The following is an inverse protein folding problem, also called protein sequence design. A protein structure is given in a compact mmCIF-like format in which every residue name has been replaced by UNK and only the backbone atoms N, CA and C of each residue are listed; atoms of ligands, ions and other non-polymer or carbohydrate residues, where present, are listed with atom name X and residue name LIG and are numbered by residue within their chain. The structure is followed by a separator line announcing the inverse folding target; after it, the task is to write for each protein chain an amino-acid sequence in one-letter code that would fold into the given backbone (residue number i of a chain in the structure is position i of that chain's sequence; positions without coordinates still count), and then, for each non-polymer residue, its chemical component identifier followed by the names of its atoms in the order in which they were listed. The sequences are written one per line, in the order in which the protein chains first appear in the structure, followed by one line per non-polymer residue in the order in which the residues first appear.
data_IF_317886016750
#
_entry.id   IF_317886016750
#
_cell.length_a   1.000
_cell.length_b   1.000
_cell.length_c   1.000
_cell.angle_alpha   90.00
_cell.angle_beta   90.00
_cell.angle_gamma   90.00
#
_symmetry.space_group_name_H-M   'P 1'
#
loop_
_entity.id
_entity.type
_entity.pdbx_description
1 polymer ?
#
# COMPACT_ATOMS: atom_id res chain seq x y z
N UNK A 1 9.41 8.84 8.23
CA UNK A 1 10.25 7.73 8.54
C UNK A 1 10.95 6.25 8.34
N UNK A 2 9.58 5.73 7.96
CA UNK A 2 9.45 4.51 8.04
C UNK A 2 10.51 3.99 6.71
N UNK A 3 10.44 4.83 5.88
CA UNK A 3 11.16 4.94 3.93
C UNK A 3 12.69 5.21 4.70
N UNK A 4 13.01 5.78 5.50
CA UNK A 4 14.34 6.00 5.42
C UNK A 4 15.26 5.25 6.52
N UNK A 5 14.41 4.50 7.31
CA UNK A 5 15.30 3.49 8.22
C UNK A 5 14.63 2.10 7.83
N UNK A 6 13.56 1.77 6.86
CA UNK A 6 14.07 0.34 6.91
C UNK A 6 13.16 0.02 5.09
N UNK A 7 13.72 0.72 4.29
CA UNK A 7 12.95 0.99 2.96
C UNK A 7 14.05 0.28 2.08
N UNK A 8 15.59 0.62 2.44
CA UNK A 8 17.22 0.36 1.33
C UNK A 8 17.02 -1.52 2.08
N UNK A 9 16.93 -2.13 3.35
CA UNK A 9 16.83 -3.10 3.68
C UNK A 9 16.58 -4.04 2.98
N UNK A 10 14.89 -3.40 2.70
CA UNK A 10 13.89 -4.76 2.06
C UNK A 10 14.54 -4.78 0.44
N UNK A 11 14.70 -3.48 -0.25
CA UNK A 11 15.08 -3.71 -1.50
C UNK A 11 16.61 -4.47 -1.44
N UNK A 12 17.38 -3.83 -0.44
CA UNK A 12 18.48 -5.20 -0.41
C UNK A 12 18.28 -6.70 -0.62
N UNK A 13 17.25 -7.14 0.34
CA UNK A 13 16.88 -8.39 0.40
C UNK A 13 15.93 -8.74 -0.19
N UNK A 14 15.18 -8.19 -0.96
CA UNK A 14 14.38 -8.31 -2.51
C UNK A 14 15.95 -8.51 -3.41
N UNK A 15 16.55 -7.98 -3.65
CA UNK A 15 17.73 -7.78 -4.85
C UNK A 15 18.61 -9.10 -4.56
N UNK A 16 18.75 -9.23 -3.28
CA UNK A 16 19.66 -10.77 -3.07
C UNK A 16 19.00 -12.06 -3.48
N UNK A 17 17.50 -11.77 -3.31
CA UNK A 17 16.69 -13.05 -3.67
C UNK A 17 16.34 -13.27 -4.94
N UNK A 18 16.63 -12.26 -5.88
CA UNK A 18 16.43 -11.98 -7.43
C UNK A 18 15.09 -11.20 -7.82
N UNK A 19 14.74 -10.43 -6.86
CA UNK A 19 13.78 -10.08 -7.22
C UNK A 19 13.67 -8.00 -7.66
N UNK A 20 13.29 -8.39 -8.61
CA UNK A 20 12.74 -6.64 -9.50
C UNK A 20 12.45 -6.03 -8.13
N UNK A 21 12.94 -4.94 -7.86
CA UNK A 21 11.72 -3.88 -7.41
C UNK A 21 12.09 -2.33 -7.48
N UNK A 22 10.71 -1.97 -7.54
CA UNK A 22 10.84 -0.43 -7.61
C UNK A 22 9.93 0.72 -6.55
N UNK A 23 10.58 1.86 -5.62
CA UNK A 23 9.55 2.22 -4.65
C UNK A 23 9.19 3.34 -4.93
N UNK A 24 7.69 4.15 -4.00
CA UNK A 24 6.93 5.11 -3.89
C UNK A 24 7.09 5.35 -2.88
N UNK A 25 7.75 7.05 -2.39
CA UNK A 25 7.43 7.46 -1.39
C UNK A 25 6.17 8.27 -0.90
N UNK A 26 5.27 7.64 -0.10
CA UNK A 26 4.32 8.55 0.59
C UNK A 26 4.41 9.19 1.15
N UNK A 27 3.75 10.80 1.53
CA UNK A 27 3.69 11.51 2.69
C UNK A 27 3.18 10.48 3.59
N UNK A 28 4.15 10.98 5.22
CA UNK A 28 3.26 10.02 6.47
C UNK A 28 2.11 11.31 6.95
N UNK A 29 1.06 10.73 7.68
CA UNK A 29 -0.13 11.45 8.06
C UNK A 29 -1.23 10.68 7.02
N UNK A 30 -2.53 10.65 8.37
CA UNK A 30 -3.60 10.81 7.92
C UNK A 30 -4.38 11.85 6.33
N UNK A 31 -3.98 12.52 6.18
CA UNK A 31 -4.50 13.40 4.63
C UNK A 31 -3.42 12.54 3.22
N UNK A 32 -2.94 11.51 3.49
CA UNK A 32 -2.43 10.80 2.52
C UNK A 32 -3.46 9.60 2.45
N UNK A 33 -4.23 9.58 2.87
CA UNK A 33 -5.92 8.61 3.08
C UNK A 33 -6.38 9.22 2.02
N UNK A 34 -6.33 9.45 0.98
CA UNK A 34 -6.97 10.42 0.35
C UNK A 34 -7.36 10.05 -1.30
N UNK A 35 -8.55 10.64 -2.45
CA UNK A 35 -8.55 10.40 -3.26
C UNK A 35 -7.48 10.76 -4.26
N UNK A 36 -7.09 12.28 -4.20
CA UNK A 36 -5.26 12.34 -4.97
C UNK A 36 -4.98 10.99 -4.89
N UNK A 37 -4.19 10.69 -3.73
CA UNK A 37 -3.25 10.10 -2.97
C UNK A 37 -3.45 9.13 -3.61
N UNK A 38 -4.55 7.96 -4.07
CA UNK A 38 -5.24 6.88 -4.82
C UNK A 38 -4.60 7.21 -6.03
N UNK A 39 -5.28 8.36 -6.76
CA UNK A 39 -5.06 8.35 -8.21
C UNK A 39 -3.54 8.83 -8.18
N UNK A 40 -2.88 9.20 -7.39
CA UNK A 40 -1.54 9.39 -7.90
C UNK A 40 -0.57 7.76 -7.75
N UNK A 41 -0.80 6.85 -6.83
CA UNK A 41 -0.69 5.78 -6.20
C UNK A 41 -1.07 4.86 -7.55
N UNK A 42 -2.32 4.63 -7.94
CA UNK A 42 -2.66 3.98 -9.24
C UNK A 42 -1.83 4.48 -10.65
N UNK A 43 -1.70 5.50 -10.79
CA UNK A 43 -1.01 5.68 -11.88
C UNK A 43 0.30 5.69 -11.93
N UNK A 44 1.26 6.04 -10.84
CA UNK A 44 2.27 5.53 -10.51
C UNK A 44 2.68 4.46 -10.67
N UNK A 45 1.57 3.16 -10.37
CA UNK A 45 1.90 1.45 -10.71
C UNK A 45 1.31 1.44 -11.69
N UNK A 46 0.40 1.93 -12.81
CA UNK A 46 0.37 1.80 -14.19
C UNK A 46 1.66 2.01 -14.76
N UNK A 47 2.58 2.96 -14.29
CA UNK A 47 3.85 3.91 -15.58
C UNK A 47 4.53 2.40 -15.12
N UNK A 48 5.03 2.09 -13.99
CA UNK A 48 5.73 0.93 -13.79
C UNK A 48 5.23 -0.17 -14.03
N UNK A 49 4.23 0.18 -14.85
CA UNK A 49 3.89 -1.21 -16.17
C UNK A 49 3.49 -3.13 -14.73
N UNK A 50 3.27 -2.62 -13.74
CA UNK A 50 2.79 -3.58 -13.20
C UNK A 50 1.36 -4.50 -13.28
N UNK A 51 1.48 -5.96 -13.14
CA UNK A 51 0.54 -6.33 -13.69
C UNK A 51 0.44 -7.33 -12.89
N UNK A 52 -0.65 -8.60 -13.39
CA UNK A 52 -1.46 -9.49 -12.18
C UNK A 52 -0.53 -10.45 -11.62
N UNK A 53 0.80 -10.45 -12.25
CA UNK A 53 1.52 -11.16 -11.80
C UNK A 53 2.66 -11.03 -11.06
N UNK A 54 2.76 -9.45 -10.64
CA UNK A 54 3.46 -8.91 -9.70
C UNK A 54 2.47 -8.71 -8.18
N UNK A 55 3.73 -8.39 -7.47
CA UNK A 55 2.92 -7.99 -5.91
C UNK A 55 3.42 -6.48 -5.03
N UNK A 56 2.38 -5.62 -4.67
CA UNK A 56 2.48 -4.89 -4.65
C UNK A 56 2.88 -4.67 -2.85
N UNK A 57 3.83 -4.06 -2.64
CA UNK A 57 4.13 -4.10 -1.15
C UNK A 57 3.84 -2.77 -0.38
N UNK A 58 2.83 -2.78 0.78
CA UNK A 58 2.45 -2.04 1.61
C UNK A 58 3.65 -1.66 2.63
N UNK A 59 4.29 -1.02 2.62
CA UNK A 59 5.55 -0.98 3.56
C UNK A 59 5.30 0.42 4.96
N UNK A 60 4.88 0.00 6.12
CA UNK A 60 3.90 1.46 7.02
C UNK A 60 2.89 0.73 7.78
N UNK A 61 2.39 2.34 8.62
CA UNK A 61 1.34 2.26 9.09
C UNK A 61 -0.25 1.66 8.63
N UNK A 62 -1.16 1.71 9.12
CA UNK A 62 -2.46 1.41 8.73
C UNK A 62 -3.24 2.36 7.34
N UNK A 63 -2.69 3.80 8.02
CA UNK A 63 -2.50 4.67 6.42
C UNK A 63 -2.48 4.51 4.96
N UNK A 64 -1.13 3.64 5.42
CA UNK A 64 -0.38 3.60 4.22
C UNK A 64 -0.52 1.95 4.14
N UNK A 65 -1.07 1.07 4.62
CA UNK A 65 -2.01 -0.28 4.40
C UNK A 65 -2.79 -0.21 3.74
N UNK A 66 -3.54 0.88 4.08
CA UNK A 66 -5.35 0.95 3.66
C UNK A 66 -5.12 1.51 2.41
N UNK A 67 -4.61 2.43 1.98
CA UNK A 67 -4.13 3.27 0.76
C UNK A 67 -3.67 2.24 -0.67
N UNK A 68 -2.58 1.91 0.24
CA UNK A 68 -2.17 1.17 -0.51
C UNK A 68 -2.90 -0.51 -1.40
N UNK A 69 -3.51 -1.01 0.17
CA UNK A 69 -3.96 -2.20 -0.29
C UNK A 69 -5.98 -1.90 -1.40
N UNK A 70 -6.57 -0.53 -1.12
CA UNK A 70 -7.35 -0.32 -1.96
C UNK A 70 -6.88 -0.08 -3.35
N UNK A 71 -5.45 1.00 -3.13
CA UNK A 71 -4.90 0.70 -5.03
C UNK A 71 -4.82 -0.75 -5.31
N UNK A 72 -4.33 -1.31 -4.75
CA UNK A 72 -4.15 -2.97 -5.21
C UNK A 72 -5.20 -3.62 -5.58
N UNK A 73 -6.52 -3.31 -4.74
CA UNK A 73 -7.85 -3.74 -5.06
C UNK A 73 -8.45 -3.76 -6.38
N UNK A 74 -8.61 -2.30 -6.23
CA UNK A 74 -8.48 -1.27 -8.02
C UNK A 74 -8.08 -1.78 -9.45
N UNK A 75 -6.78 -1.81 -9.35
CA UNK A 75 -5.52 -1.70 -10.37
C UNK A 75 -6.02 -3.33 -10.83
N UNK A 76 -6.10 -2.96 -12.17
CA UNK A 76 -6.45 -4.31 -13.05
C UNK A 76 -7.73 -4.80 -12.26
N UNK A 77 -8.22 -4.38 -11.35
CA UNK A 77 -9.36 -5.50 -10.86
C UNK A 77 -9.41 -6.42 -9.57
N UNK A 78 -7.78 -6.17 -9.64
CA UNK A 78 -7.26 -6.93 -8.13
C UNK A 78 -5.63 -6.95 -8.49
N UNK A 79 -4.70 -6.54 -7.58
CA UNK A 79 -3.57 -7.62 -8.26
C UNK A 79 -3.20 -7.93 -6.38
N UNK A 80 -2.41 -8.85 -6.71
CA UNK A 80 -2.03 -9.35 -4.80
C UNK A 80 -1.18 -8.55 -4.70
N UNK A 81 -1.06 -8.14 -3.17
CA UNK A 81 -0.50 -7.51 -2.49
C UNK A 81 -0.10 -7.72 -0.91
N UNK A 82 0.97 -7.18 0.03
CA UNK A 82 1.93 -7.80 0.85
C UNK A 82 1.39 -6.56 1.93
N UNK A 83 1.21 -6.84 3.09
CA UNK A 83 1.89 -5.57 4.08
C UNK A 83 2.40 -5.67 5.09
N UNK A 84 3.67 -5.05 5.29
CA UNK A 84 4.11 -5.36 6.40
C UNK A 84 3.89 -3.73 7.38
N UNK A 85 3.42 -3.80 8.13
CA UNK A 85 3.14 -3.20 9.23
C UNK A 85 4.26 -2.35 10.00
N UNK A 86 4.53 -1.73 10.32
CA UNK A 86 5.15 -0.77 11.32
C UNK A 86 5.06 0.12 12.26
N UNK A 87 3.45 0.02 12.58
CA UNK A 87 3.02 0.44 13.74
C UNK A 87 2.18 -0.78 14.59
N UNK A 88 2.49 -0.86 15.76
CA UNK A 88 1.65 -1.64 16.95
C UNK A 88 0.26 -1.41 16.35
N UNK A 89 -0.45 -0.65 16.67
CA UNK A 89 -2.23 -0.51 16.13
C UNK A 89 -2.28 -1.43 14.53
N UNK A 90 -1.28 -1.17 13.03
CA UNK A 90 -1.09 -1.50 11.95
C UNK A 90 -1.44 -3.08 12.25
N UNK A 91 -0.34 -3.74 13.15
CA UNK A 91 0.45 -5.07 13.41
C UNK A 91 -1.36 -5.85 13.94
N UNK A 92 -2.10 -5.58 14.60
CA UNK A 92 -2.95 -6.10 15.34
C UNK A 92 -4.23 -5.67 14.92
N UNK A 93 -4.31 -4.52 14.11
CA UNK A 93 -6.43 -4.23 13.49
C UNK A 93 -6.01 -4.00 12.38
N UNK A 94 -5.57 -3.03 11.71
CA UNK A 94 -5.55 -2.43 9.99
C UNK A 94 -5.11 -3.37 9.38
N UNK A 95 -4.24 -4.59 9.95
CA UNK A 95 -3.34 -5.15 8.78
C UNK A 95 -4.42 -6.51 8.85
N UNK A 96 -5.60 -6.71 9.48
CA UNK A 96 -6.22 -8.03 9.71
C UNK A 96 -7.64 -7.63 9.26
N UNK A 97 -8.21 -8.55 8.33
CA UNK A 97 -9.70 -8.28 7.59
C UNK A 97 -9.98 -8.07 6.40
N UNK A 98 -8.80 -7.13 5.72
CA UNK A 98 -8.97 -7.37 4.39
C UNK A 98 -9.79 -5.57 4.23
N UNK A 99 -9.96 -4.80 5.08
CA UNK A 99 -10.46 -3.73 4.85
C UNK A 99 -9.43 -2.74 4.18
N UNK A 100 -9.64 -2.31 3.46
CA UNK A 100 -8.56 -1.03 2.77
C UNK A 100 -9.76 0.25 2.10
N UNK A 101 -9.22 1.75 1.95
CA UNK A 101 -9.80 2.50 1.13
C UNK A 101 -9.57 3.84 1.83
N UNK A 102 -9.88 4.94 1.14
CA UNK A 102 -9.54 6.25 1.42
C UNK A 102 -10.47 7.45 2.18
N UNK A 103 -10.25 8.45 3.14
CA UNK A 103 -10.88 8.76 3.32
C UNK A 103 -11.50 10.34 2.21
N UNK A 104 -12.69 10.42 2.62
CA UNK A 104 -13.63 11.33 1.73
C UNK A 104 -13.64 12.91 2.79
N UNK A 105 -14.15 14.05 1.66
CA UNK A 105 -14.38 15.05 2.76
C UNK A 105 -16.19 14.54 3.71
N UNK A 106 -16.78 13.41 2.92
CA UNK A 106 -18.37 13.24 4.00
C UNK A 106 -18.01 12.36 5.50
N UNK A 107 -16.67 11.68 5.45
CA UNK A 107 -15.99 10.84 6.28
C UNK A 107 -15.09 9.81 6.33
N UNK A 108 -14.14 9.47 7.76
CA UNK A 108 -13.44 8.53 7.78
C UNK A 108 -14.00 7.21 6.61
N UNK A 109 -12.71 6.25 6.10
CA UNK A 109 -13.44 4.95 5.85
C UNK A 109 -14.34 4.91 4.80
N UNK A 110 -15.03 5.77 4.25
CA UNK A 110 -16.60 5.40 3.41
C UNK A 110 -16.37 5.22 1.91
N UNK A 111 -14.87 5.06 1.92
CA UNK A 111 -14.92 4.23 0.55
C UNK A 111 -14.05 3.26 0.61
N UNK A 112 -13.78 1.81 -0.29
CA UNK A 112 -12.90 0.90 0.21
C UNK A 112 -13.61 -0.50 -0.54
N UNK A 113 -12.32 -1.17 -0.33
CA UNK A 113 -12.65 -2.28 -0.87
C UNK A 113 -12.15 -3.70 0.31
N UNK A 114 -13.17 -4.37 0.67
CA UNK A 114 -12.52 -5.48 0.94
C UNK A 114 -11.28 -6.32 0.24
N UNK A 115 -10.19 -6.53 -0.10
CA UNK A 115 -8.97 -7.32 -0.52
C UNK A 115 -7.96 -7.73 0.61
N UNK A 116 -8.10 -8.85 0.31
CA UNK A 116 -7.09 -9.74 1.45
C UNK A 116 -5.48 -9.53 0.76
N UNK A 117 -4.85 -9.27 2.07
CA UNK A 117 -3.04 -9.75 1.75
C UNK A 117 -3.21 -11.42 1.02
N UNK A 118 -2.29 -10.89 0.39
CA UNK A 118 -1.71 -12.43 -0.05
C UNK A 118 -0.36 -13.08 0.83
#
# INVERSE_FOLDING_TARGET
QVGALHLDALVGTLTDAGIDCVSLKLPAGEATKSWAKLGDTVDWLLAQKIERQDVVIALGGGVIGDLVGFAAAILRRGVRFVQIPTSLLAQVDSSVGGKTGVNSRHGKNLIGAFHQPS
#
